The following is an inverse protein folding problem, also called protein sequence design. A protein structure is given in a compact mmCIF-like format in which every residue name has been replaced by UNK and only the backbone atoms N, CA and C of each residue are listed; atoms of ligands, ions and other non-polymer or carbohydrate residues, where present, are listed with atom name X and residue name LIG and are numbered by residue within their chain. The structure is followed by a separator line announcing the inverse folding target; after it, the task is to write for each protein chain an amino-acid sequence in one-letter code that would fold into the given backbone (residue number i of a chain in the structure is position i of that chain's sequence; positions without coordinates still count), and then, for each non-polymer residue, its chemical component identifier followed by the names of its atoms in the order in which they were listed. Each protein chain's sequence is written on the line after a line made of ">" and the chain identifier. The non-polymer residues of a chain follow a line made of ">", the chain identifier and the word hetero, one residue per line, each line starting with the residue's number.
data_IF_885682366570
#
_entry.id   IF_885682366570
#
_cell.length_a   1.000
_cell.length_b   1.000
_cell.length_c   1.000
_cell.angle_alpha   90.00
_cell.angle_beta   90.00
_cell.angle_gamma   90.00
#
_symmetry.space_group_name_H-M   'P 1'
#
loop_
_entity.id
_entity.type
_entity.pdbx_description
1 polymer ?
#
# COMPACT_ATOMS: atom_id res chain seq x y z
N UNK A 1 -7.90 7.48 5.43
CA UNK A 1 -7.11 7.26 5.76
C UNK A 1 -5.96 8.12 6.12
N UNK A 2 -6.13 9.29 5.30
CA UNK A 2 -5.33 11.04 5.73
C UNK A 2 -5.38 11.62 7.14
N UNK A 3 -6.61 11.15 7.58
CA UNK A 3 -7.34 11.65 8.94
C UNK A 3 -7.32 13.30 9.08
N UNK A 4 -7.79 14.38 8.12
CA UNK A 4 -7.16 15.19 8.01
C UNK A 4 -5.82 15.86 7.65
N UNK A 5 -4.78 14.91 7.08
CA UNK A 5 -3.80 15.39 6.28
C UNK A 5 -3.57 15.81 5.21
N UNK A 6 -2.85 16.72 4.65
CA UNK A 6 -3.02 16.97 2.98
C UNK A 6 -2.21 16.07 2.40
N UNK A 7 -1.17 15.60 3.24
CA UNK A 7 0.38 14.82 2.53
C UNK A 7 0.07 13.41 1.87
N UNK A 8 0.93 12.93 1.70
CA UNK A 8 0.69 11.78 0.91
C UNK A 8 0.26 10.08 2.21
N UNK A 9 0.54 9.96 3.31
CA UNK A 9 -0.05 9.85 4.35
C UNK A 9 -0.71 10.30 5.49
N UNK A 10 -1.40 9.68 6.31
CA UNK A 10 -1.80 10.22 7.79
C UNK A 10 -0.32 11.20 8.70
N UNK A 11 0.87 10.59 8.81
CA UNK A 11 2.11 10.89 9.17
C UNK A 11 2.66 11.93 8.42
N UNK A 12 3.07 12.04 6.97
CA UNK A 12 3.46 12.63 6.27
C UNK A 12 3.64 12.44 4.56
N UNK A 13 4.89 12.38 4.08
CA UNK A 13 5.23 12.37 2.80
C UNK A 13 5.91 11.15 2.83
N UNK A 14 6.03 10.61 1.07
CA UNK A 14 6.96 9.46 0.95
C UNK A 14 8.13 9.33 1.63
N UNK A 15 8.87 10.57 2.35
CA UNK A 15 10.42 10.40 2.36
C UNK A 15 9.91 10.07 4.71
N UNK A 16 9.20 10.64 4.67
CA UNK A 16 8.88 10.63 6.46
C UNK A 16 8.68 8.52 6.53
N UNK A 17 9.66 8.31 7.83
CA UNK A 17 9.80 7.12 8.07
C UNK A 17 8.65 6.25 9.18
N UNK A 18 8.46 5.36 8.22
CA UNK A 18 6.91 4.34 8.44
C UNK A 18 7.31 3.60 9.37
N UNK A 19 8.30 3.39 10.06
CA UNK A 19 8.58 2.03 10.57
C UNK A 19 7.86 1.84 11.90
N UNK A 20 6.90 2.61 12.38
CA UNK A 20 6.07 2.76 13.81
C UNK A 20 4.60 2.88 12.94
N UNK A 21 4.81 3.85 11.67
CA UNK A 21 3.30 3.69 11.47
C UNK A 21 2.44 3.01 10.64
N UNK A 22 3.06 2.34 10.22
CA UNK A 22 2.44 1.30 8.77
C UNK A 22 3.81 0.13 8.68
N UNK A 23 3.27 -0.62 7.89
CA UNK A 23 3.66 -1.79 7.44
C UNK A 23 4.06 -2.52 6.05
N UNK A 24 4.74 -1.59 5.27
CA UNK A 24 5.19 -1.42 4.34
C UNK A 24 6.55 -2.00 3.64
N UNK A 25 7.04 -2.07 2.49
CA UNK A 25 7.81 -3.32 1.62
C UNK A 25 9.25 -2.29 2.53
N UNK A 26 10.05 -3.17 3.34
CA UNK A 26 10.80 -3.06 3.97
C UNK A 26 12.24 -4.06 3.76
N UNK A 27 13.56 -3.97 4.20
CA UNK A 27 14.59 -4.76 4.44
C UNK A 27 13.77 -6.43 4.16
N UNK A 28 13.02 -7.06 4.60
CA UNK A 28 12.16 -8.30 4.94
C UNK A 28 11.52 -8.38 3.80
N UNK A 29 11.46 -7.74 3.07
CA UNK A 29 10.64 -8.08 1.89
C UNK A 29 11.56 -7.81 0.69
N UNK A 30 13.04 -7.40 0.56
CA UNK A 30 13.94 -7.59 -0.08
C UNK A 30 14.58 -8.42 0.03
N UNK A 31 15.03 -9.52 0.85
CA UNK A 31 15.10 -11.21 1.64
C UNK A 31 13.81 -11.54 0.06
N UNK A 32 12.84 -11.47 0.48
CA UNK A 32 11.77 -12.51 -0.48
C UNK A 32 11.75 -12.39 -1.53
N UNK A 33 12.29 -10.71 -2.29
CA UNK A 33 12.62 -10.61 -3.57
C UNK A 33 14.04 -11.28 -3.95
N UNK A 34 14.79 -11.77 -3.40
CA UNK A 34 15.42 -12.93 -3.67
C UNK A 34 14.86 -14.42 -3.63
N UNK A 35 13.95 -14.64 -3.06
CA UNK A 35 13.57 -15.93 -3.58
C UNK A 35 12.32 -16.14 -4.50
N UNK A 36 12.62 -15.23 -5.37
CA UNK A 36 12.17 -15.44 -6.76
C UNK A 36 9.97 -15.26 -6.18
N UNK A 37 9.57 -14.15 -5.31
CA UNK A 37 8.34 -13.43 -5.29
C UNK A 37 7.97 -12.60 -5.90
N UNK A 38 8.93 -12.05 -6.02
CA UNK A 38 9.18 -10.31 -6.88
C UNK A 38 10.44 -10.48 -7.54
N UNK A 39 10.61 -9.60 -8.95
CA UNK A 39 11.23 -9.60 -9.76
C UNK A 39 12.85 -9.70 -8.81
N UNK A 40 13.65 -10.05 -9.02
CA UNK A 40 15.00 -10.20 -8.54
C UNK A 40 15.43 -8.36 -8.59
N UNK A 41 16.44 -8.31 -7.57
CA UNK A 41 17.08 -6.67 -7.62
C UNK A 41 17.94 -6.59 -8.97
N UNK A 42 17.48 -5.65 -9.81
CA UNK A 42 18.03 -5.45 -11.10
C UNK A 42 19.58 -4.88 -10.69
N UNK A 43 20.68 -5.32 -11.53
CA UNK A 43 21.92 -4.83 -11.82
C UNK A 43 21.78 -3.30 -11.82
N UNK A 44 22.61 -2.41 -11.09
CA UNK A 44 22.80 -1.66 -10.94
C UNK A 44 23.12 -0.72 -12.46
N UNK A 45 23.23 -1.45 -13.54
CA UNK A 45 23.67 -0.72 -14.80
C UNK A 45 22.41 -1.52 -15.72
N UNK A 46 21.73 -1.49 -15.46
CA UNK A 46 19.97 -1.77 -15.96
C UNK A 46 19.52 0.16 -15.68
N UNK A 47 18.95 0.26 -16.97
CA UNK A 47 18.44 1.47 -16.87
C UNK A 47 17.40 1.39 -15.69
N UNK A 48 16.30 0.74 -15.91
CA UNK A 48 15.46 0.36 -14.68
C UNK A 48 15.54 0.75 -13.42
N UNK A 49 16.48 0.26 -12.59
CA UNK A 49 17.71 0.41 -11.58
C UNK A 49 16.45 1.28 -11.11
N UNK A 50 16.71 2.47 -11.27
CA UNK A 50 16.44 3.57 -10.16
C UNK A 50 14.89 3.63 -10.03
N UNK A 51 14.05 3.25 -10.93
CA UNK A 51 12.72 2.78 -10.31
C UNK A 51 12.61 1.33 -9.25
N UNK A 52 13.59 0.63 -9.09
CA UNK A 52 13.26 -0.65 -8.56
C UNK A 52 14.02 -0.01 -6.83
N UNK A 53 15.12 0.54 -7.11
CA UNK A 53 15.93 1.08 -6.28
C UNK A 53 14.86 1.15 -4.73
N UNK A 54 15.23 0.91 -3.64
CA UNK A 54 14.53 1.43 -2.31
C UNK A 54 15.37 2.47 -1.99
N UNK A 55 14.19 3.86 -1.17
CA UNK A 55 14.58 4.36 -0.45
C UNK A 55 15.79 4.04 0.76
N UNK A 56 16.54 4.88 1.74
CA UNK A 56 17.32 4.59 2.80
C UNK A 56 16.85 4.16 3.59
N UNK A 57 14.98 4.85 3.67
CA UNK A 57 14.02 4.78 5.04
C UNK A 57 13.49 2.98 4.58
N UNK A 58 13.52 2.30 3.35
CA UNK A 58 12.81 1.60 3.20
C UNK A 58 13.89 0.46 3.67
N UNK A 59 15.08 0.55 3.21
CA UNK A 59 16.33 -0.32 3.69
C UNK A 59 16.59 0.05 4.99
N UNK A 60 16.35 0.68 6.37
CA UNK A 60 16.50 0.91 6.92
C UNK A 60 15.00 0.33 8.32
N UNK A 61 14.06 0.07 7.72
CA UNK A 61 13.18 -0.84 8.45
C UNK A 61 13.17 -2.26 8.23
N UNK A 62 13.00 -3.38 9.08
CA UNK A 62 13.12 -4.50 9.10
C UNK A 62 11.98 -4.58 10.31
N UNK A 63 10.79 -5.10 10.44
CA UNK A 63 9.42 -5.30 10.93
C UNK A 63 8.97 -6.64 10.74
N UNK A 64 9.37 -7.00 9.07
CA UNK A 64 8.33 -9.00 9.00
C UNK A 64 7.21 -7.99 7.95
N UNK A 65 6.82 -9.27 7.79
CA UNK A 65 6.17 -9.30 6.67
C UNK A 65 4.66 -8.60 6.85
N UNK A 66 3.54 -9.92 7.59
CA UNK A 66 2.19 -9.43 7.94
C UNK A 66 2.42 -9.19 9.34
N UNK A 67 1.65 -8.56 9.58
CA UNK A 67 1.07 -8.28 11.03
C UNK A 67 0.16 -8.34 11.40
N UNK A 68 0.08 -8.64 12.85
CA UNK A 68 -1.66 -8.83 13.27
C UNK A 68 -2.82 -7.30 13.11
N UNK A 69 -3.88 -7.56 12.83
CA UNK A 69 -4.21 -6.13 12.64
C UNK A 69 -5.12 -6.17 14.31
N UNK A 70 -5.01 -4.53 14.63
CA UNK A 70 -5.00 -4.23 15.48
C UNK A 70 -4.53 -4.56 16.57
N UNK A 71 -3.30 -5.51 16.79
CA UNK A 71 -2.24 -5.33 17.03
C UNK A 71 -1.42 -3.86 17.50
N UNK A 72 -0.67 -3.75 18.74
CA UNK A 72 0.07 -2.53 19.32
C UNK A 72 1.37 -2.27 18.11
N UNK A 73 1.55 -3.31 17.26
CA UNK A 73 2.88 -3.00 16.67
C UNK A 73 2.70 -1.45 15.93
N UNK A 74 1.91 -0.99 15.66
CA UNK A 74 2.21 0.89 14.83
C UNK A 74 0.96 1.39 15.43
N UNK A 75 1.73 2.65 15.37
CA UNK A 75 0.50 3.95 16.08
C UNK A 75 -0.84 3.80 15.10
N UNK A 76 -1.56 4.00 15.52
CA UNK A 76 -3.26 4.56 15.21
C UNK A 76 -3.43 5.87 14.63
N UNK A 77 -3.91 6.26 13.18
CA UNK A 77 -3.81 7.36 12.57
C UNK A 77 -4.90 8.41 13.66
N UNK A 78 -4.97 9.54 13.68
CA UNK A 78 -5.73 10.44 14.51
C UNK A 78 -7.27 10.16 14.59
N UNK A 79 -7.67 9.03 13.70
CA UNK A 79 -9.71 8.94 14.08
C UNK A 79 -9.74 7.17 14.54
N UNK A 80 -8.25 6.84 15.36
CA UNK A 80 -7.58 5.84 16.13
C UNK A 80 -8.02 4.54 15.05
N UNK A 81 -7.47 4.54 13.52
CA UNK A 81 -7.45 3.45 13.04
C UNK A 81 -6.09 3.18 12.33
N UNK A 82 -5.93 1.72 12.55
CA UNK A 82 -4.26 1.08 12.55
C UNK A 82 -4.37 0.87 11.00
N UNK A 83 -3.03 0.54 10.07
CA UNK A 83 -2.92 -0.34 9.34
C UNK A 83 -3.52 0.76 8.00
N UNK A 84 -3.91 1.75 7.78
CA UNK A 84 -4.93 2.22 6.66
C UNK A 84 -3.66 2.30 5.55
N UNK A 85 -2.39 1.99 5.43
CA UNK A 85 -1.23 2.06 4.39
C UNK A 85 -0.50 0.96 5.39
N UNK A 86 0.03 0.42 4.11
CA UNK A 86 0.81 -0.93 4.22
C UNK A 86 -0.69 -1.88 5.05
N UNK A 87 0.01 -3.47 5.05
CA UNK A 87 0.12 -4.84 5.62
C UNK A 87 -0.78 -5.95 4.72
N UNK A 88 -2.10 -5.26 4.45
CA UNK A 88 -2.97 -5.51 3.44
C UNK A 88 -3.65 -4.54 2.85
N UNK A 89 -3.52 -4.66 1.67
CA UNK A 89 -4.32 -3.85 0.79
C UNK A 89 -5.83 -4.11 1.12
N UNK A 90 -6.97 -3.41 0.52
CA UNK A 90 -8.14 -3.34 1.45
C UNK A 90 -8.72 -3.30 -0.09
N UNK A 91 -9.98 -3.73 -0.38
CA UNK A 91 -11.13 -3.81 -1.20
C UNK A 91 -12.16 -2.87 -0.68
N UNK A 92 -12.68 -2.09 -1.63
CA UNK A 92 -13.74 -1.19 -1.43
C UNK A 92 -14.71 -1.42 -2.24
N UNK A 93 -16.01 -0.95 -1.88
CA UNK A 93 -17.37 -1.02 -2.96
C UNK A 93 -16.93 -0.42 -4.04
N UNK A 94 -16.23 0.77 -4.48
CA UNK A 94 -16.33 1.62 -5.43
C UNK A 94 -15.64 0.94 -6.61
N UNK A 95 -16.32 1.25 -7.72
CA UNK A 95 -15.78 0.51 -9.16
C UNK A 95 -14.75 1.65 -9.76
N UNK A 96 -14.05 0.57 -10.13
CA UNK A 96 -12.75 1.39 -10.50
C UNK A 96 -12.95 2.38 -11.93
N UNK A 97 -12.85 3.26 -11.87
CA UNK A 97 -12.33 4.74 -12.78
C UNK A 97 -10.69 5.02 -13.11
N UNK A 98 -10.73 5.44 -14.13
CA UNK A 98 -9.26 5.91 -14.61
C UNK A 98 -9.08 8.01 -13.83
N UNK A 99 -8.22 7.95 -13.76
CA UNK A 99 -7.94 9.42 -13.69
C UNK A 99 -7.63 10.07 -15.07
N UNK A 100 -8.06 11.62 -15.53
CA UNK A 100 -8.64 12.51 -14.65
C UNK A 100 -10.32 11.85 -14.85
N UNK A 101 -10.86 11.48 -13.71
CA UNK A 101 -12.72 11.56 -13.49
C UNK A 101 -13.19 12.20 -14.16
N UNK A 102 -14.08 11.83 -15.36
CA UNK A 102 -15.31 12.22 -16.02
C UNK A 102 -16.34 11.65 -16.07
N UNK A 103 -17.47 12.89 -14.96
CA UNK A 103 -18.94 12.17 -14.53
C UNK A 103 -19.63 11.75 -15.53
N UNK A 104 -18.99 12.04 -16.97
CA UNK A 104 -19.85 11.61 -18.15
C UNK A 104 -19.08 10.07 -18.95
N UNK A 105 -18.48 9.99 -18.42
CA UNK A 105 -17.96 8.37 -18.88
C UNK A 105 -19.31 7.38 -18.20
N UNK A 106 -19.68 6.39 -19.21
CA UNK A 106 -20.06 5.38 -18.73
C UNK A 106 -19.15 4.51 -17.77
N UNK A 107 -19.84 4.12 -16.75
CA UNK A 107 -18.60 2.74 -15.73
C UNK A 107 -19.04 1.71 -16.59
N UNK A 108 -17.41 1.38 -17.33
CA UNK A 108 -17.98 -0.01 -18.03
C UNK A 108 -16.77 -1.05 -17.35
N UNK A 109 -16.17 -0.15 -16.20
CA UNK A 109 -15.24 -1.42 -15.46
C UNK A 109 -15.67 -2.60 -14.40
N UNK A 110 -15.44 -3.81 -14.49
CA UNK A 110 -15.59 -5.05 -14.14
C UNK A 110 -14.76 -4.89 -12.85
N UNK A 111 -13.66 -3.68 -12.84
CA UNK A 111 -12.79 -3.97 -11.45
C UNK A 111 -13.47 -3.37 -10.11
N UNK A 112 -13.03 -3.25 -9.20
CA UNK A 112 -12.95 -2.70 -7.95
C UNK A 112 -12.00 -1.79 -7.54
N UNK A 113 -11.83 -1.14 -6.86
CA UNK A 113 -10.88 -0.37 -6.47
C UNK A 113 -10.07 -1.06 -4.92
N UNK A 114 -8.39 -1.76 -5.00
CA UNK A 114 -7.98 -1.64 -3.91
C UNK A 114 -7.52 -0.62 -3.58
N UNK A 115 -7.17 -0.02 -2.18
CA UNK A 115 -6.71 0.77 -1.29
C UNK A 115 -5.39 0.37 -0.69
N UNK A 116 -4.88 1.05 0.20
CA UNK A 116 -4.04 0.68 1.35
C UNK A 116 -2.36 0.95 1.21
N UNK A 117 -2.31 -0.14 0.03
CA UNK A 117 -1.24 -0.89 -0.09
C UNK A 117 -0.95 -2.44 0.53
N UNK A 118 -0.18 -3.10 0.53
CA UNK A 118 0.52 -3.63 1.56
C UNK A 118 2.13 -3.84 1.49
N UNK A 119 2.06 -4.99 2.51
CA UNK A 119 3.66 -4.91 3.22
C UNK A 119 4.63 -4.98 1.85
N UNK A 120 4.57 -5.63 1.01
CA UNK A 120 5.52 -5.82 -0.06
C UNK A 120 5.59 -4.80 -1.38
N UNK A 121 5.18 -3.87 -1.03
CA UNK A 121 5.02 -1.72 -1.69
C UNK A 121 5.01 -1.05 -1.24
N UNK A 122 6.10 -0.65 -1.61
CA UNK A 122 7.00 0.98 -1.70
C UNK A 122 5.66 1.69 -1.17
N UNK A 123 6.50 2.77 -0.31
CA UNK A 123 5.49 4.25 0.03
C UNK A 123 5.09 4.95 -0.98
N UNK A 124 5.46 4.94 -2.31
CA UNK A 124 4.60 5.66 -3.29
C UNK A 124 3.83 4.62 -3.89
N UNK A 125 3.86 3.76 -3.46
CA UNK A 125 2.00 2.25 -4.02
C UNK A 125 1.27 2.40 -3.07
N UNK A 126 1.56 3.43 -1.77
CA UNK A 126 0.64 3.00 -0.99
C UNK A 126 0.17 4.39 -0.29
N UNK A 127 0.26 5.03 -0.95
CA UNK A 127 -0.17 6.68 -0.22
C UNK A 127 -1.52 6.76 -0.22
N UNK A 128 -2.19 7.74 0.17
CA UNK A 128 -3.80 8.08 0.45
C UNK A 128 -4.24 8.04 -1.06
N UNK A 129 -3.73 8.53 -1.84
CA UNK A 129 -4.38 8.60 -3.43
C UNK A 129 -3.81 7.22 -4.24
N UNK A 130 -3.26 6.17 -4.11
CA UNK A 130 -2.59 5.45 -4.42
C UNK A 130 -4.09 4.42 -4.89
N UNK A 131 -4.15 4.03 -5.98
CA UNK A 131 -5.38 2.85 -6.31
C UNK A 131 -5.19 1.82 -7.08
N UNK A 132 -5.39 0.65 -7.09
CA UNK A 132 -5.38 -1.03 -7.80
C UNK A 132 -6.73 -0.89 -8.72
N UNK A 133 -7.30 -1.72 -9.26
CA UNK A 133 -8.06 -2.21 -10.04
C UNK A 133 -7.71 -3.66 -10.30
N UNK A 134 -9.04 -4.53 -9.36
CA UNK A 134 -8.88 -6.07 -9.38
C UNK A 134 -10.25 -6.45 -9.95
N UNK A 135 -10.75 -7.37 -10.57
CA UNK A 135 -12.00 -8.38 -10.27
C UNK A 135 -12.53 -8.65 -9.16
N UNK A 136 -13.78 -8.38 -8.86
CA UNK A 136 -14.09 -8.96 -7.75
C UNK A 136 -13.97 -10.21 -7.26
N UNK A 137 -13.74 -11.19 -8.28
CA UNK A 137 -13.75 -12.50 -8.22
C UNK A 137 -12.18 -13.01 -8.31
N UNK A 138 -11.59 -11.56 -8.36
CA UNK A 138 -9.54 -12.03 -8.34
C UNK A 138 -9.19 -12.43 -6.98
N UNK A 139 -8.43 -13.46 -6.71
CA UNK A 139 -8.09 -13.89 -5.61
C UNK A 139 -6.41 -13.24 -5.56
N UNK A 140 -5.98 -12.43 -4.99
CA UNK A 140 -4.83 -11.62 -4.63
C UNK A 140 -4.09 -11.60 -3.49
N UNK A 141 -3.14 -12.29 -2.81
CA UNK A 141 -2.85 -12.63 -1.35
C UNK A 141 -2.30 -11.70 -0.56
N UNK A 142 -2.12 -10.50 -1.25
CA UNK A 142 -1.93 -8.72 -0.88
C UNK A 142 -3.09 -8.24 -0.21
N UNK A 143 -4.28 -8.72 -0.24
CA UNK A 143 -5.62 -8.12 -0.39
C UNK A 143 -6.87 -8.68 0.48
N UNK A 144 -7.05 -8.00 2.01
CA UNK A 144 -7.87 -7.92 2.56
C UNK A 144 -8.59 -6.97 2.50
N UNK A 145 -9.53 -7.04 3.49
CA UNK A 145 -10.89 -6.15 3.43
C UNK A 145 -11.01 -5.56 4.93
N UNK A 146 -11.63 -4.47 5.19
CA UNK A 146 -11.85 -3.75 6.21
C UNK A 146 -13.59 -3.86 6.33
N UNK A 147 -14.13 -4.22 7.43
CA UNK A 147 -15.88 -4.17 7.98
C UNK A 147 -15.80 -2.59 7.91
N UNK A 148 -17.12 -1.82 8.23
CA UNK A 148 -17.42 -0.66 8.39
C UNK A 148 -19.07 -0.94 8.87
N UNK A 149 -19.21 -0.61 9.69
CA UNK A 149 -20.84 -0.94 10.50
C UNK A 149 -21.34 0.84 10.11
N UNK A 150 -22.52 0.83 9.83
CA UNK A 150 -22.97 2.07 9.70
C UNK A 150 -24.47 2.48 10.64
N UNK A 151 -24.66 3.04 11.55
CA UNK A 151 -25.53 3.45 12.17
C UNK A 151 -27.04 3.60 12.05
#
# INVERSE_FOLDING_TARGET
>A
CRAGSDQDFWYGDMHTDFGKKDNLADKTTLLLAVYGVDPQPMAKTNPWYKYYTFLPKEESVDDGNLVQVGGKAYEANPFGLYNMHGNVSEWTRSDYVSYPYNPKTKLTSDHKVVRGGSYIERPKFSTAYARKAYYPYQRVFNVGFRMIIED
#
